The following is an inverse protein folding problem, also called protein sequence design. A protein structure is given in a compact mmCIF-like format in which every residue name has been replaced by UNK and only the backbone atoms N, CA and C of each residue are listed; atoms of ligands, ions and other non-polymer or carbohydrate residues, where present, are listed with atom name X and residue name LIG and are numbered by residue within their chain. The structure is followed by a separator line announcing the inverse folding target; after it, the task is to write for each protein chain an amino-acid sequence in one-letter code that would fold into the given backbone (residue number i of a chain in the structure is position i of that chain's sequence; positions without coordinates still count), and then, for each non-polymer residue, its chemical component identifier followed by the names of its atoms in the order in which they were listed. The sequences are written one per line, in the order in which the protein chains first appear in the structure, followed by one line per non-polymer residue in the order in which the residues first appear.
data_IF_311818486170
#
_entry.id   IF_311818486170
#
_cell.length_a   1.000
_cell.length_b   1.000
_cell.length_c   1.000
_cell.angle_alpha   90.00
_cell.angle_beta   90.00
_cell.angle_gamma   90.00
#
_symmetry.space_group_name_H-M   'P 1'
#
loop_
_entity.id
_entity.type
_entity.pdbx_description
1 polymer ?
#
# COMPACT_ATOMS: atom_id res chain seq x y z
N UNK A 1 6.06 11.66 2.67
CA UNK A 1 5.05 10.78 2.40
C UNK A 1 6.07 9.52 1.35
N UNK A 2 7.03 9.60 0.42
CA UNK A 2 7.82 8.09 -0.30
C UNK A 2 7.94 7.32 0.23
N UNK A 3 9.23 8.01 1.29
CA UNK A 3 9.46 6.80 2.34
C UNK A 3 8.81 5.75 3.20
N UNK A 4 7.65 6.25 3.68
CA UNK A 4 6.47 5.53 4.13
C UNK A 4 5.87 4.34 3.48
N UNK A 5 5.28 4.76 2.05
CA UNK A 5 4.87 4.53 0.86
C UNK A 5 5.86 3.15 0.32
N UNK A 6 6.88 3.42 0.62
CA UNK A 6 7.71 2.55 -0.57
C UNK A 6 8.27 1.30 0.51
N UNK A 7 8.65 2.00 2.45
CA UNK A 7 8.46 0.91 3.33
C UNK A 7 7.58 -0.01 3.73
N UNK A 8 6.21 0.19 3.25
CA UNK A 8 5.27 -0.83 3.60
C UNK A 8 5.70 -2.53 3.21
N UNK A 9 5.01 -3.18 4.59
CA UNK A 9 4.56 -2.93 5.12
C UNK A 9 5.32 -2.44 6.67
N UNK A 10 6.49 -2.53 6.44
CA UNK A 10 7.93 -2.24 7.96
C UNK A 10 7.38 -1.20 8.25
N UNK A 11 6.99 0.15 7.06
CA UNK A 11 6.53 1.47 7.73
C UNK A 11 5.44 1.48 8.76
N UNK A 12 4.53 0.59 9.15
CA UNK A 12 3.62 0.18 9.29
C UNK A 12 4.09 0.74 11.21
N UNK A 13 5.12 -0.11 11.65
CA UNK A 13 5.80 -0.06 13.25
C UNK A 13 6.48 1.47 13.07
N UNK A 14 6.61 2.13 12.53
CA UNK A 14 7.22 3.32 12.59
C UNK A 14 6.35 4.67 13.99
N UNK A 15 7.12 5.52 14.50
CA UNK A 15 6.37 5.59 15.51
C UNK A 15 5.26 6.74 15.26
N UNK A 16 5.25 7.73 13.83
CA UNK A 16 4.46 8.76 13.61
C UNK A 16 3.34 7.74 13.13
N UNK A 17 3.29 6.19 13.15
CA UNK A 17 1.85 5.46 12.85
C UNK A 17 1.25 4.80 13.55
N UNK A 18 -0.10 5.20 13.17
CA UNK A 18 -1.11 4.62 14.93
C UNK A 18 -2.08 3.47 14.03
N UNK A 19 -1.50 2.36 14.51
CA UNK A 19 -2.62 0.86 13.87
C UNK A 19 -3.89 1.10 14.74
N UNK A 20 -4.82 1.14 13.95
CA UNK A 20 -5.90 0.87 14.42
C UNK A 20 -6.56 -1.05 14.97
N UNK A 21 -7.18 -1.41 15.91
CA UNK A 21 -7.03 -2.46 16.47
C UNK A 21 -7.90 -3.55 15.50
N UNK A 22 -8.70 -3.55 14.76
CA UNK A 22 -9.70 -3.62 13.86
C UNK A 22 -9.11 -4.77 12.60
N UNK A 23 -9.39 -5.68 12.59
CA UNK A 23 -9.39 -6.15 10.86
C UNK A 23 -10.54 -6.24 10.52
N UNK A 24 -10.59 -6.48 9.30
CA UNK A 24 -11.87 -6.84 8.33
C UNK A 24 -11.72 -7.34 6.60
N UNK A 25 -12.68 -8.13 7.05
CA UNK A 25 -12.66 -8.87 5.41
C UNK A 25 -13.35 -7.93 4.67
N UNK A 26 -12.40 -7.70 3.25
CA UNK A 26 -12.44 -6.71 2.44
C UNK A 26 -12.18 -7.54 1.12
N UNK A 27 -12.04 -6.63 0.17
CA UNK A 27 -11.81 -7.39 -1.15
C UNK A 27 -10.31 -5.68 -1.98
N UNK A 28 -9.45 -6.43 -2.54
CA UNK A 28 -8.61 -5.64 -3.58
C UNK A 28 -8.22 -5.70 -4.72
N UNK A 29 -9.19 -5.03 -5.65
CA UNK A 29 -8.98 -5.30 -7.02
C UNK A 29 -9.68 -6.94 -7.64
N UNK A 30 -11.14 -7.19 -6.66
CA UNK A 30 -11.44 -8.69 -7.01
C UNK A 30 -10.58 -9.86 -6.25
N UNK A 31 -9.59 -9.21 -5.85
CA UNK A 31 -9.27 -10.63 -4.79
C UNK A 31 -9.86 -10.36 -3.39
N UNK A 32 -9.99 -11.34 -2.67
CA UNK A 32 -10.17 -11.42 -1.13
C UNK A 32 -9.09 -10.71 -0.15
N UNK A 33 -9.36 -10.26 0.55
CA UNK A 33 -7.59 -9.35 1.31
C UNK A 33 -8.61 -9.36 2.86
N UNK A 34 -7.37 -9.23 3.65
CA UNK A 34 -7.64 -8.58 5.23
C UNK A 34 -7.19 -7.26 5.36
N UNK A 35 -8.23 -6.57 5.76
CA UNK A 35 -8.25 -4.61 5.43
C UNK A 35 -7.44 -4.31 7.31
N UNK A 36 -6.48 -3.38 7.57
CA UNK A 36 -6.19 -3.17 8.82
C UNK A 36 -6.72 -1.22 8.51
N UNK A 37 -6.87 -0.85 9.38
CA UNK A 37 -6.69 0.88 9.09
C UNK A 37 -5.26 1.25 9.67
N UNK A 38 -4.70 2.18 9.28
CA UNK A 38 -3.75 3.26 10.07
C UNK A 38 -3.81 4.79 9.70
N UNK A 39 -3.40 5.33 10.87
CA UNK A 39 -3.23 6.66 11.16
C UNK A 39 -2.19 7.29 11.05
N UNK A 40 -1.66 7.85 9.82
CA UNK A 40 -0.29 8.53 10.02
C UNK A 40 0.05 10.14 10.65
N UNK A 41 0.65 9.91 11.08
CA UNK A 41 0.62 11.35 12.09
C UNK A 41 1.22 12.49 11.46
N UNK A 42 1.21 12.75 10.07
CA UNK A 42 1.73 13.61 9.16
C UNK A 42 0.74 14.46 8.85
N UNK A 43 0.86 15.84 8.86
CA UNK A 43 0.01 16.84 8.48
C UNK A 43 -0.52 17.07 7.22
N UNK A 44 0.53 16.03 6.21
CA UNK A 44 0.74 16.06 4.40
C UNK A 44 -0.19 14.88 4.32
N UNK A 45 -0.38 13.82 4.92
CA UNK A 45 -0.95 12.46 4.76
C UNK A 45 -2.23 12.17 6.11
N UNK A 46 -2.74 13.08 6.25
CA UNK A 46 -3.13 12.79 7.79
C UNK A 46 -4.83 12.28 7.79
N UNK A 47 -4.83 11.77 6.87
CA UNK A 47 -5.61 10.84 6.59
C UNK A 47 -6.11 9.12 6.94
N UNK A 48 -6.81 8.40 7.50
CA UNK A 48 -7.06 6.62 7.53
C UNK A 48 -6.82 5.96 6.43
N UNK A 49 -5.72 5.48 6.22
CA UNK A 49 -5.03 4.55 5.41
C UNK A 49 -5.64 3.38 5.85
N UNK A 50 -5.74 2.21 4.61
CA UNK A 50 -6.29 0.99 4.51
C UNK A 50 -5.27 0.10 3.47
N UNK A 51 -5.03 -1.11 4.69
CA UNK A 51 -3.87 -2.00 4.14
C UNK A 51 -4.29 -3.07 3.77
N UNK A 52 -3.81 -3.53 2.76
CA UNK A 52 -4.82 -4.88 2.60
C UNK A 52 -3.63 -6.02 2.18
N UNK A 53 -3.97 -7.19 2.89
CA UNK A 53 -3.37 -8.46 2.87
C UNK A 53 -3.90 -9.63 2.69
N UNK A 54 -3.16 -10.35 1.53
CA UNK A 54 -3.56 -11.56 1.40
C UNK A 54 -3.74 -12.31 2.71
N UNK A 55 -5.12 -13.15 2.76
CA UNK A 55 -5.55 -14.03 3.69
C UNK A 55 -4.77 -15.37 4.05
N UNK A 56 -4.06 -16.13 3.09
CA UNK A 56 -3.54 -16.97 3.37
C UNK A 56 -2.17 -16.92 3.69
N UNK A 57 -1.42 -15.78 2.89
CA UNK A 57 0.07 -16.03 3.40
C UNK A 57 0.70 -14.03 3.96
N UNK A 58 -0.69 -13.41 4.25
CA UNK A 58 -0.20 -12.16 4.78
C UNK A 58 1.05 -11.40 3.90
N UNK A 59 1.05 -11.66 2.95
CA UNK A 59 1.38 -10.62 1.49
C UNK A 59 0.78 -9.38 1.30
N UNK A 60 1.35 -8.16 1.53
CA UNK A 60 0.62 -7.11 0.81
C UNK A 60 0.57 -7.00 -0.59
N UNK A 61 -0.85 -6.72 -0.76
CA UNK A 61 -1.63 -6.62 -1.36
C UNK A 61 -1.55 -5.01 -2.16
N UNK A 62 -1.75 -4.30 -1.21
CA UNK A 62 -1.98 -3.22 -1.49
C UNK A 62 -2.66 -1.82 -0.27
N UNK A 63 -2.58 -0.82 -0.43
CA UNK A 63 -3.08 0.29 0.62
C UNK A 63 -3.62 1.55 -0.19
N UNK A 64 -4.18 2.16 0.49
CA UNK A 64 -5.25 3.46 -0.60
C UNK A 64 -5.57 4.23 0.92
N UNK A 65 -6.76 5.06 0.87
CA UNK A 65 -7.04 6.56 1.22
C UNK A 65 -8.33 6.28 0.65
N UNK A 66 -9.33 7.19 1.33
CA UNK A 66 -10.63 8.40 0.87
C UNK A 66 -10.81 9.34 1.48
N UNK A 67 -10.71 10.71 1.21
CA UNK A 67 -11.50 11.53 2.25
C UNK A 67 -12.97 12.25 0.93
N UNK A 68 -13.38 13.60 1.12
CA UNK A 68 -14.56 14.15 0.26
C UNK A 68 -14.08 14.19 -0.50
N UNK A 69 -14.54 13.38 -1.77
CA UNK A 69 -14.19 13.49 -2.97
C UNK A 69 -13.34 12.97 -3.53
N UNK A 70 -11.89 12.62 -2.89
CA UNK A 70 -10.87 11.98 -3.43
C UNK A 70 -10.41 10.73 -2.79
N UNK A 71 -9.34 10.10 -3.70
CA UNK A 71 -8.92 8.64 -3.23
C UNK A 71 -8.10 8.14 -4.16
N UNK A 72 -6.79 7.59 -3.64
CA UNK A 72 -6.19 6.58 -4.47
C UNK A 72 -6.15 5.72 -3.52
N UNK A 73 -6.24 4.35 -4.42
CA UNK A 73 -5.84 2.92 -4.01
C UNK A 73 -4.13 2.66 -4.86
N UNK A 74 -3.44 1.95 -4.00
CA UNK A 74 -2.17 1.62 -4.95
C UNK A 74 -2.48 0.21 -5.22
N UNK A 75 -2.62 -0.76 -6.00
CA UNK A 75 -2.13 -2.10 -6.10
C UNK A 75 -0.84 -2.50 -6.85
N UNK A 76 -0.13 -3.95 -5.61
CA UNK A 76 1.02 -4.22 -5.71
C UNK A 76 0.99 -5.29 -6.59
N UNK A 77 1.97 -5.58 -7.52
CA UNK A 77 1.94 -6.21 -8.57
C UNK A 77 3.61 -7.00 -8.52
N UNK A 78 3.82 -8.20 -8.58
CA UNK A 78 5.05 -8.84 -8.63
C UNK A 78 5.91 -8.36 -6.99
N UNK A 79 6.87 -8.83 -6.99
CA UNK A 79 8.51 -9.06 -6.32
C UNK A 79 9.68 -8.81 -6.86
N UNK A 80 10.01 -8.10 -6.51
CA UNK A 80 11.71 -8.01 -6.64
C UNK A 80 12.53 -8.23 -5.50
N UNK A 81 14.09 -9.29 -5.67
CA UNK A 81 14.55 -9.16 -4.66
C UNK A 81 15.83 -8.35 -4.66
N UNK A 82 16.10 -7.39 -3.29
CA UNK A 82 16.90 -6.34 -3.18
C UNK A 82 17.60 -6.91 -2.35
N UNK A 83 19.29 -6.74 -1.77
CA UNK A 83 19.75 -7.13 -0.46
C UNK A 83 19.06 -7.79 0.24
N UNK A 84 18.40 -9.31 -0.42
CA UNK A 84 17.74 -10.29 0.63
C UNK A 84 16.34 -10.05 0.77
N UNK A 85 15.46 -8.49 0.52
CA UNK A 85 14.66 -8.26 0.97
C UNK A 85 13.85 -8.39 -0.44
N UNK A 86 12.00 -8.87 -0.13
CA UNK A 86 11.60 -8.92 -1.03
C UNK A 86 10.40 -7.58 -1.04
N UNK A 87 10.31 -6.81 -2.20
CA UNK A 87 9.68 -5.57 -2.01
C UNK A 87 8.83 -6.11 -3.44
N UNK A 88 7.66 -5.17 -3.49
CA UNK A 88 6.73 -5.05 -4.68
C UNK A 88 7.47 -4.38 -6.00
N UNK A 89 7.13 -5.46 -6.87
CA UNK A 89 8.06 -4.86 -7.96
C UNK A 89 7.42 -3.56 -8.90
N UNK A 90 6.11 -3.35 -8.92
CA UNK A 90 5.14 -2.59 -9.22
C UNK A 90 4.18 -2.22 -7.83
N UNK A 91 3.75 -0.59 -8.40
CA UNK A 91 2.62 -0.53 -8.17
C UNK A 91 1.58 0.77 -8.95
N UNK A 92 0.31 0.16 -8.97
CA UNK A 92 -0.49 0.30 -9.75
C UNK A 92 -1.62 1.35 -8.88
N UNK A 93 -1.23 2.73 -9.60
CA UNK A 93 -1.99 3.66 -9.02
C UNK A 93 -3.41 3.65 -9.82
N UNK A 94 -4.50 3.63 -8.93
CA UNK A 94 -6.28 4.03 -9.24
C UNK A 94 -7.00 5.24 -8.41
N UNK A 95 -7.37 6.26 -9.02
CA UNK A 95 -8.66 6.61 -7.99
C UNK A 95 -9.35 5.84 -7.93
N UNK A 96 -9.34 5.74 -6.40
CA UNK A 96 -9.96 4.77 -5.18
C UNK A 96 -11.98 5.31 -6.03
N UNK A 97 -11.89 6.18 -5.83
CA UNK A 97 -13.90 6.65 -6.37
C UNK A 97 -14.60 6.05 -7.45
N UNK A 98 -13.62 6.15 -8.66
CA UNK A 98 -14.16 5.59 -9.80
C UNK A 98 -13.58 4.22 -10.31
N UNK A 99 -12.48 4.09 -9.78
CA UNK A 99 -11.53 2.88 -10.06
C UNK A 99 -10.61 3.02 -11.56
N UNK A 100 -10.52 4.25 -12.22
CA UNK A 100 -10.00 4.60 -13.06
C UNK A 100 -8.18 4.37 -12.56
N UNK A 101 -7.51 4.06 -14.15
CA UNK A 101 -6.39 3.91 -13.57
C UNK A 101 -5.40 4.81 -13.95
N UNK A 102 -4.45 5.07 -12.93
CA UNK A 102 -3.60 6.45 -12.89
C UNK A 102 -2.17 6.19 -13.49
N UNK A 103 -1.39 5.24 -13.14
CA UNK A 103 -0.33 4.84 -13.71
C UNK A 103 0.37 3.63 -12.88
N UNK A 104 1.84 3.55 -12.76
CA UNK A 104 3.04 2.42 -12.88
C UNK A 104 3.46 3.27 -12.08
N UNK A 105 4.19 2.95 -10.99
CA UNK A 105 5.82 2.78 -10.17
C UNK A 105 6.34 1.99 -10.74
N UNK A 106 7.42 1.07 -11.27
CA UNK A 106 8.37 0.46 -11.53
C UNK A 106 9.56 0.41 -10.59
N UNK A 107 9.71 -0.65 -9.79
CA UNK A 107 11.67 -0.56 -9.33
C UNK A 107 12.58 -0.99 -10.23
N UNK A 108 13.05 -1.06 -10.76
CA UNK A 108 14.03 -1.26 -12.43
C UNK A 108 15.35 -1.55 -11.48
N UNK A 109 16.35 -2.50 -11.31
CA UNK A 109 17.99 -2.81 -11.13
C UNK A 109 18.45 -2.51 -12.41
N UNK A 110 19.43 -1.75 -12.01
CA UNK A 110 20.45 -0.91 -12.94
C UNK A 110 21.46 -1.33 -12.48
N UNK A 111 21.82 -1.95 -13.57
CA UNK A 111 23.66 -2.96 -13.67
C UNK A 111 24.26 -1.71 -14.05
N UNK A 112 25.80 -1.23 -13.58
CA UNK A 112 26.29 0.18 -14.33
C UNK A 112 27.06 -1.02 -15.18
N UNK A 113 27.48 -1.06 -16.59
CA UNK A 113 27.85 -1.53 -17.80
C UNK A 113 29.86 -1.18 -17.10
#
# INVERSE_FOLDING_TARGET
FYKLLNGMPMSLYAPEVQLLPEVAEDSIGGRKALRIAARFNNPVIGEEWFIYFDPENYQLLGYGYADEGAGELLRLDGLVEVGGMRLPRMRHWYNRLDNSYLGSDIYVIVEEL
#
